data_IF_731870924546
#
_entry.id   IF_731870924546
#
_cell.length_a   1.000
_cell.length_b   1.000
_cell.length_c   1.000
_cell.angle_alpha   90.00
_cell.angle_beta   90.00
_cell.angle_gamma   90.00
#
_symmetry.space_group_name_H-M   'P 1'
#
loop_
_entity.id
_entity.type
_entity.pdbx_description
1 polymer ?
#
# COMPACT_ATOMS: atom_id res chain seq x y z
N UNK A 1 -16.35 -5.30 4.12
CA UNK A 1 -15.80 -3.48 3.87
C UNK A 1 -15.35 -2.91 5.15
N UNK A 2 -16.01 -3.01 6.69
CA UNK A 2 -15.65 -1.87 7.28
C UNK A 2 -13.81 -2.15 7.63
N UNK A 3 -13.65 -3.07 7.48
CA UNK A 3 -11.50 -3.57 7.65
C UNK A 3 -11.04 -2.53 6.59
N UNK A 4 -11.35 -2.72 5.74
CA UNK A 4 -10.45 -1.97 4.29
C UNK A 4 -11.05 -0.48 4.63
N UNK A 5 -11.95 0.26 4.81
CA UNK A 5 -12.01 1.35 5.49
C UNK A 5 -11.64 2.05 6.55
N UNK A 6 -11.22 1.40 7.36
CA UNK A 6 -11.17 1.04 9.22
C UNK A 6 -9.29 1.83 8.76
N UNK A 7 -8.75 0.47 7.85
CA UNK A 7 -7.44 0.55 7.93
C UNK A 7 -7.11 1.73 6.99
N UNK A 8 -7.91 1.92 5.88
CA UNK A 8 -7.74 3.16 5.15
C UNK A 8 -7.27 4.66 5.93
N UNK A 9 -8.07 4.75 6.70
CA UNK A 9 -8.19 5.73 7.52
C UNK A 9 -7.13 5.91 8.39
N UNK A 10 -6.76 4.78 9.10
CA UNK A 10 -5.69 4.66 9.92
C UNK A 10 -4.63 5.19 9.20
N UNK A 11 -4.22 4.94 8.05
CA UNK A 11 -2.87 4.83 7.02
C UNK A 11 -3.05 6.11 6.58
N UNK A 12 -4.33 6.89 6.60
CA UNK A 12 -4.12 8.45 5.82
C UNK A 12 -3.46 9.00 7.14
N UNK A 13 -4.27 9.03 8.18
CA UNK A 13 -3.57 9.96 9.11
C UNK A 13 -2.39 9.65 9.76
N UNK A 14 -1.90 8.68 9.83
CA UNK A 14 -0.58 8.05 9.68
C UNK A 14 0.31 9.21 8.62
N UNK A 15 -0.12 8.45 7.39
CA UNK A 15 0.85 9.24 6.66
C UNK A 15 1.11 11.26 6.20
N UNK A 16 -0.10 11.42 6.84
CA UNK A 16 -0.62 13.01 6.81
C UNK A 16 0.64 13.53 8.15
N UNK A 17 0.52 12.73 9.03
CA UNK A 17 1.54 12.98 10.00
C UNK A 17 3.15 12.99 9.87
N UNK A 18 3.32 12.74 8.38
CA UNK A 18 4.86 12.11 7.99
C UNK A 18 5.19 13.38 8.15
N UNK A 19 6.88 13.85 8.09
CA UNK A 19 7.76 14.78 7.23
C UNK A 19 8.84 14.20 6.65
N UNK A 20 9.14 15.19 5.58
CA UNK A 20 10.18 14.56 5.29
C UNK A 20 11.57 13.96 5.83
N UNK A 21 11.78 14.40 7.13
CA UNK A 21 12.72 13.63 8.08
C UNK A 21 12.61 12.07 8.28
N UNK A 22 10.81 11.95 8.68
CA UNK A 22 10.55 10.81 9.20
C UNK A 22 10.63 9.99 8.24
N UNK A 23 11.04 9.86 6.62
CA UNK A 23 11.55 8.74 6.07
C UNK A 23 12.41 8.56 5.67
N UNK A 24 13.03 8.86 6.23
CA UNK A 24 14.57 8.74 6.37
C UNK A 24 15.00 7.78 7.71
N UNK A 25 13.91 7.67 8.18
CA UNK A 25 14.08 7.04 9.99
C UNK A 25 14.36 5.34 9.45
N UNK A 26 15.32 4.57 10.06
CA UNK A 26 15.54 3.42 9.85
C UNK A 26 14.19 2.47 10.56
N UNK A 27 13.68 1.53 9.60
CA UNK A 27 13.12 0.38 10.28
C UNK A 27 13.58 -0.92 10.54
N UNK A 28 14.12 -1.40 12.09
CA UNK A 28 14.35 -2.79 11.76
C UNK A 28 13.34 -3.38 11.92
N UNK A 29 12.65 -4.18 11.07
CA UNK A 29 11.67 -5.49 10.88
C UNK A 29 12.39 -6.56 10.51
N UNK A 30 12.70 -7.57 11.52
CA UNK A 30 13.53 -8.74 11.19
C UNK A 30 12.58 -10.03 10.81
N UNK A 31 12.67 -10.63 9.67
CA UNK A 31 13.94 -10.82 9.17
C UNK A 31 14.48 -10.01 8.25
N UNK A 32 13.81 -8.59 7.56
CA UNK A 32 14.42 -8.11 7.04
C UNK A 32 15.42 -7.49 6.88
N UNK A 33 16.48 -6.94 6.49
CA UNK A 33 17.43 -5.73 6.51
C UNK A 33 16.70 -4.50 7.29
N UNK A 34 17.58 -3.82 7.73
CA UNK A 34 16.78 -2.56 8.02
C UNK A 34 16.57 -1.79 7.15
N UNK A 35 15.92 -0.80 6.49
CA UNK A 35 15.33 0.12 5.54
C UNK A 35 14.76 1.34 5.84
N UNK A 36 14.59 2.36 5.31
CA UNK A 36 14.05 3.85 6.03
C UNK A 36 12.86 3.50 5.83
N UNK A 37 11.95 4.59 6.32
CA UNK A 37 10.54 4.38 6.22
C UNK A 37 9.80 4.68 5.07
N UNK A 38 10.52 4.99 4.07
CA UNK A 38 10.38 5.73 3.02
C UNK A 38 10.30 4.60 2.05
N UNK A 39 11.68 3.82 2.24
CA UNK A 39 12.24 2.64 1.43
C UNK A 39 10.87 1.59 1.60
N UNK A 40 10.38 1.51 2.51
CA UNK A 40 9.50 0.71 2.92
C UNK A 40 8.03 1.09 2.34
N UNK A 41 7.84 1.76 2.69
CA UNK A 41 6.48 2.61 2.14
C UNK A 41 6.31 2.46 0.48
N UNK A 42 7.51 2.84 0.04
CA UNK A 42 7.70 2.40 -1.56
C UNK A 42 7.22 0.91 -1.88
N UNK A 43 7.59 0.41 -0.92
CA UNK A 43 7.10 -1.17 -1.20
C UNK A 43 6.12 -1.88 -0.79
N UNK A 44 4.96 -1.04 -0.19
CA UNK A 44 3.95 -0.80 0.13
C UNK A 44 3.04 -0.28 -1.09
N UNK A 45 3.30 0.85 -1.27
CA UNK A 45 2.66 1.26 -2.99
C UNK A 45 2.66 0.47 -3.88
N UNK A 46 3.72 -0.44 -4.03
CA UNK A 46 4.27 -1.86 -5.35
C UNK A 46 3.49 -2.87 -5.34
N UNK A 47 3.37 -2.82 -3.93
CA UNK A 47 2.68 -4.08 -3.60
C UNK A 47 0.95 -3.83 -3.57
N UNK A 48 0.77 -3.24 -3.35
CA UNK A 48 -0.66 -2.62 -3.57
C UNK A 48 -1.27 -2.30 -5.29
N UNK A 49 -0.70 -1.96 -6.09
CA UNK A 49 -0.30 -2.03 -7.18
C UNK A 49 -0.35 -3.32 -8.06
N UNK A 50 0.46 -4.35 -7.61
CA UNK A 50 0.18 -5.56 -7.83
C UNK A 50 -0.53 -6.44 -7.71
N UNK A 51 -1.08 -6.08 -6.59
CA UNK A 51 -2.44 -6.87 -6.00
C UNK A 51 -3.92 -6.25 -6.62
N UNK A 52 -3.52 -4.82 -7.14
CA UNK A 52 -4.69 -4.27 -8.09
C UNK A 52 -4.96 -5.12 -9.14
N UNK A 53 -3.95 -5.21 -10.04
CA UNK A 53 -3.53 -5.75 -11.33
C UNK A 53 -4.19 -7.01 -11.04
N UNK A 54 -4.20 -7.93 -10.07
CA UNK A 54 -4.88 -8.99 -9.94
C UNK A 54 -6.09 -9.26 -9.83
N UNK A 55 -6.62 -8.07 -9.24
CA UNK A 55 -8.17 -7.74 -8.96
C UNK A 55 -8.47 -7.67 -10.35
N UNK A 56 -7.98 -6.87 -10.93
CA UNK A 56 -8.14 -6.17 -12.11
C UNK A 56 -7.86 -7.38 -13.18
N UNK A 57 -7.74 -8.34 -13.31
CA UNK A 57 -7.61 -9.48 -14.12
C UNK A 57 -8.91 -10.57 -13.89
N UNK A 58 -9.06 -10.79 -12.45
CA UNK A 58 -9.91 -11.71 -11.87
C UNK A 58 -11.47 -11.43 -12.22
N UNK A 59 -11.44 -9.85 -12.16
CA UNK A 59 -12.93 -9.48 -12.67
C UNK A 59 -13.04 -9.34 -14.22
N UNK A 60 -11.86 -9.11 -14.82
CA UNK A 60 -11.72 -9.38 -16.01
C UNK A 60 -12.50 -10.35 -16.57
N UNK A 61 -11.84 -12.06 -16.38
CA UNK A 61 -11.65 -12.92 -15.86
C UNK A 61 -13.54 -13.96 -16.06
N UNK A 62 -14.08 -13.15 -14.73
CA UNK A 62 -15.71 -13.30 -14.27
C UNK A 62 -16.24 -12.82 -15.16
N UNK A 63 -16.27 -11.14 -15.22
CA UNK A 63 -17.18 -10.27 -15.86
C UNK A 63 -16.77 -9.39 -16.60
N UNK A 64 -16.37 -9.63 -17.76
CA UNK A 64 -15.58 -9.26 -18.90
C UNK A 64 -14.76 -7.64 -18.62
N UNK A 65 -14.30 -7.16 -19.74
CA UNK A 65 -13.99 -6.24 -19.35
C UNK A 65 -14.03 -4.88 -19.10
N UNK A 66 -13.85 -3.99 -18.26
CA UNK A 66 -14.57 -2.73 -18.22
C UNK A 66 -13.27 -1.89 -16.55
N UNK A 67 -12.66 -0.91 -16.97
CA UNK A 67 -11.82 -0.23 -15.94
C UNK A 67 -12.68 0.86 -15.23
N UNK A 68 -13.61 1.54 -16.16
CA UNK A 68 -14.25 2.84 -16.27
C UNK A 68 -15.43 2.57 -16.16
N UNK A 69 -16.61 2.40 -15.76
CA UNK A 69 -17.57 3.16 -16.05
C UNK A 69 -18.35 4.39 -15.04
#
# INVERSE_FOLDING_TARGET
MGYYEAVKVAAKKYFESLSASDLERQLEIPPRLPMSVGTFLGIVVFDNCVHGGQIAYLRGYFKGMGWFL
#
